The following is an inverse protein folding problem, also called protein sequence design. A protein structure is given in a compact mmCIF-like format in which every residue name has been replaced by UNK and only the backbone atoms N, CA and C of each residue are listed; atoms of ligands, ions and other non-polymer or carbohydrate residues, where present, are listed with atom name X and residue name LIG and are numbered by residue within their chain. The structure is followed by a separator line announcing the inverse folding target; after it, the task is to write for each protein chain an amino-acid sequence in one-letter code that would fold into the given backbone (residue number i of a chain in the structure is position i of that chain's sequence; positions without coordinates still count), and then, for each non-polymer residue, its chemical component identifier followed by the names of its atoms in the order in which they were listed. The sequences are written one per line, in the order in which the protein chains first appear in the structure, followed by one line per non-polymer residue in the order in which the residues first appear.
data_IF_869936808383
#
_entry.id   IF_869936808383
#
_cell.length_a   1.000
_cell.length_b   1.000
_cell.length_c   1.000
_cell.angle_alpha   90.00
_cell.angle_beta   90.00
_cell.angle_gamma   90.00
#
_symmetry.space_group_name_H-M   'P 1'
#
loop_
_entity.id
_entity.type
_entity.pdbx_description
1 polymer ?
2 non-polymer ?
3 water ?
#
# COMPACT_ATOMS: atom_id res chain seq x y z
N UNK A 2 -3.75 -6.50 23.88
CA UNK A 2 -5.10 -6.90 23.36
C UNK A 2 -5.41 -6.32 21.95
N UNK A 3 -6.69 -6.08 21.68
CA UNK A 3 -7.15 -5.57 20.41
C UNK A 3 -7.86 -4.21 20.60
N UNK A 4 -7.61 -3.27 19.69
CA UNK A 4 -8.22 -1.96 19.74
C UNK A 4 -9.75 -2.15 19.82
N UNK A 5 -10.43 -1.43 20.73
CA UNK A 5 -11.88 -1.46 20.99
C UNK A 5 -12.73 -1.34 19.74
N UNK A 6 -12.50 -0.28 18.97
CA UNK A 6 -13.26 -0.06 17.75
C UNK A 6 -12.94 -1.15 16.73
N UNK A 7 -11.68 -1.58 16.65
CA UNK A 7 -11.35 -2.66 15.71
C UNK A 7 -12.19 -3.88 16.13
N UNK A 8 -12.21 -4.16 17.43
CA UNK A 8 -12.99 -5.28 17.96
C UNK A 8 -14.44 -5.18 17.49
N UNK A 9 -15.02 -4.00 17.57
CA UNK A 9 -16.40 -3.84 17.17
C UNK A 9 -16.55 -4.04 15.67
N UNK A 10 -15.51 -3.69 14.92
CA UNK A 10 -15.52 -3.86 13.46
C UNK A 10 -15.59 -5.35 13.14
N UNK A 11 -14.73 -6.13 13.79
CA UNK A 11 -14.70 -7.56 13.55
C UNK A 11 -16.01 -8.22 13.96
N UNK A 12 -16.64 -7.72 15.03
CA UNK A 12 -17.91 -8.28 15.50
C UNK A 12 -19.01 -8.12 14.46
N UNK A 13 -19.06 -6.95 13.87
CA UNK A 13 -20.04 -6.62 12.86
C UNK A 13 -19.75 -7.46 11.63
N UNK A 14 -18.46 -7.68 11.39
CA UNK A 14 -18.02 -8.44 10.24
C UNK A 14 -18.28 -9.93 10.36
N UNK A 15 -18.08 -10.49 11.56
CA UNK A 15 -18.29 -11.92 11.78
C UNK A 15 -19.77 -12.30 11.91
N UNK A 16 -20.63 -11.28 11.91
CA UNK A 16 -22.06 -11.48 12.00
C UNK A 16 -22.55 -11.91 10.62
N UNK A 17 -21.82 -11.48 9.60
CA UNK A 17 -22.13 -11.79 8.21
C UNK A 17 -21.80 -13.24 7.88
N UNK A 18 -22.40 -13.77 6.80
CA UNK A 18 -22.16 -15.14 6.36
C UNK A 18 -20.67 -15.37 6.12
N UNK A 19 -20.22 -16.60 6.29
CA UNK A 19 -18.83 -16.92 6.01
C UNK A 19 -18.65 -16.70 4.51
N UNK A 20 -17.66 -15.92 4.11
CA UNK A 20 -17.46 -15.69 2.67
C UNK A 20 -17.42 -17.00 1.90
N UNK A 21 -17.85 -16.98 0.65
CA UNK A 21 -17.86 -18.15 -0.22
C UNK A 21 -16.90 -17.84 -1.39
N UNK A 22 -15.60 -17.96 -1.13
CA UNK A 22 -14.59 -17.63 -2.14
C UNK A 22 -14.66 -18.47 -3.42
N UNK A 23 -15.25 -19.65 -3.33
CA UNK A 23 -15.37 -20.51 -4.49
C UNK A 23 -16.25 -19.86 -5.56
N UNK A 24 -17.20 -19.02 -5.13
CA UNK A 24 -18.12 -18.34 -6.05
C UNK A 24 -18.09 -16.83 -6.02
N UNK A 25 -17.29 -16.23 -5.15
CA UNK A 25 -17.21 -14.79 -5.09
C UNK A 25 -16.54 -14.27 -6.35
N UNK A 26 -17.08 -13.20 -6.93
CA UNK A 26 -16.49 -12.62 -8.13
C UNK A 26 -15.92 -11.26 -7.77
N UNK A 27 -15.05 -10.74 -8.62
CA UNK A 27 -14.44 -9.43 -8.37
C UNK A 27 -15.50 -8.35 -8.22
N UNK A 28 -16.51 -8.36 -9.10
CA UNK A 28 -17.58 -7.37 -9.05
C UNK A 28 -18.35 -7.42 -7.73
N UNK A 29 -18.69 -8.64 -7.30
CA UNK A 29 -19.41 -8.85 -6.05
C UNK A 29 -18.60 -8.28 -4.90
N UNK A 30 -17.30 -8.64 -4.84
CA UNK A 30 -16.43 -8.17 -3.77
C UNK A 30 -16.19 -6.67 -3.78
N UNK A 31 -16.15 -6.06 -4.96
CA UNK A 31 -15.95 -4.62 -5.02
C UNK A 31 -17.14 -3.92 -4.37
N UNK A 32 -18.31 -4.54 -4.46
CA UNK A 32 -19.51 -4.00 -3.85
C UNK A 32 -19.38 -4.04 -2.33
N UNK A 33 -18.90 -5.17 -1.81
CA UNK A 33 -18.74 -5.32 -0.38
C UNK A 33 -17.87 -4.23 0.22
N UNK A 34 -17.08 -3.56 -0.60
CA UNK A 34 -16.22 -2.50 -0.11
C UNK A 34 -17.03 -1.32 0.43
N UNK A 35 -18.30 -1.22 0.04
CA UNK A 35 -19.13 -0.12 0.51
C UNK A 35 -19.46 -0.32 2.00
N UNK A 36 -19.06 -1.46 2.54
CA UNK A 36 -19.31 -1.76 3.95
C UNK A 36 -18.44 -0.92 4.88
N UNK A 37 -17.31 -0.42 4.39
CA UNK A 37 -16.43 0.42 5.20
C UNK A 37 -17.17 1.68 5.61
N UNK A 38 -17.22 1.95 6.93
CA UNK A 38 -17.91 3.13 7.47
C UNK A 38 -17.36 4.46 6.96
N UNK A 39 -18.21 5.50 6.97
CA UNK A 39 -17.77 6.82 6.51
C UNK A 39 -16.61 7.23 7.42
N UNK A 40 -15.62 7.92 6.87
CA UNK A 40 -14.48 8.34 7.64
C UNK A 40 -14.20 9.82 7.40
N UNK A 41 -13.46 10.46 8.29
CA UNK A 41 -13.18 11.87 8.10
C UNK A 41 -12.13 12.13 7.04
N UNK A 42 -12.43 13.09 6.19
CA UNK A 42 -11.49 13.50 5.15
C UNK A 42 -10.80 14.75 5.65
N UNK A 43 -9.53 14.60 6.04
CA UNK A 43 -8.77 15.74 6.52
C UNK A 43 -8.63 16.76 5.39
N UNK A 44 -8.66 18.05 5.73
CA UNK A 44 -8.54 19.11 4.73
C UNK A 44 -7.13 19.32 4.19
N UNK A 45 -7.04 19.61 2.90
CA UNK A 45 -5.77 19.91 2.23
C UNK A 45 -5.98 21.14 1.36
N UNK A 46 -4.90 21.83 1.04
CA UNK A 46 -4.97 23.02 0.22
C UNK A 46 -5.66 22.76 -1.10
N UNK A 47 -5.35 21.63 -1.72
CA UNK A 47 -5.94 21.31 -3.02
C UNK A 47 -5.97 19.84 -3.42
N UNK A 48 -7.03 19.47 -4.12
CA UNK A 48 -7.20 18.13 -4.61
C UNK A 48 -7.44 18.25 -6.10
N UNK A 49 -6.58 17.61 -6.89
CA UNK A 49 -6.71 17.67 -8.33
C UNK A 49 -6.60 16.28 -8.91
N UNK A 50 -7.37 16.03 -9.95
CA UNK A 50 -7.35 14.74 -10.60
C UNK A 50 -6.97 14.96 -12.05
N UNK A 51 -6.20 14.04 -12.61
CA UNK A 51 -5.82 14.17 -14.02
C UNK A 51 -5.51 12.82 -14.61
N UNK A 52 -5.44 12.77 -15.93
CA UNK A 52 -5.17 11.53 -16.64
C UNK A 52 -3.71 11.36 -17.04
N UNK A 53 -3.21 10.15 -16.91
CA UNK A 53 -1.85 9.85 -17.36
C UNK A 53 -2.07 8.91 -18.53
N UNK A 54 -1.76 9.38 -19.73
CA UNK A 54 -1.92 8.58 -20.93
C UNK A 54 -0.68 7.76 -21.11
N UNK A 55 -0.78 6.48 -20.79
CA UNK A 55 0.34 5.58 -20.92
C UNK A 55 0.12 4.61 -22.07
N UNK A 56 1.19 3.99 -22.56
CA UNK A 56 0.88 3.07 -23.66
C UNK A 56 -0.08 1.99 -23.18
N UNK A 57 -1.17 1.82 -23.93
CA UNK A 57 -2.15 0.82 -23.61
C UNK A 57 -3.21 1.25 -22.62
N UNK A 58 -3.00 2.35 -21.92
CA UNK A 58 -4.00 2.78 -20.96
C UNK A 58 -3.83 4.15 -20.35
N UNK A 59 -4.95 4.70 -19.90
CA UNK A 59 -4.96 5.98 -19.22
C UNK A 59 -5.28 5.69 -17.75
N UNK A 60 -4.38 6.11 -16.86
CA UNK A 60 -4.57 5.90 -15.44
C UNK A 60 -4.95 7.23 -14.79
N UNK A 61 -5.95 7.19 -13.93
CA UNK A 61 -6.37 8.38 -13.20
C UNK A 61 -5.42 8.59 -12.04
N UNK A 62 -5.27 9.85 -11.64
CA UNK A 62 -4.41 10.19 -10.52
C UNK A 62 -5.05 11.29 -9.71
N UNK A 63 -5.06 11.13 -8.40
CA UNK A 63 -5.61 12.19 -7.57
C UNK A 63 -4.45 12.77 -6.79
N UNK A 64 -4.17 14.04 -7.03
CA UNK A 64 -3.08 14.75 -6.38
C UNK A 64 -3.59 15.56 -5.20
N UNK A 65 -2.95 15.39 -4.04
CA UNK A 65 -3.33 16.11 -2.84
C UNK A 65 -2.22 17.02 -2.38
N UNK A 66 -2.45 18.32 -2.45
CA UNK A 66 -1.44 19.27 -2.00
C UNK A 66 -1.86 19.75 -0.61
N UNK A 67 -1.02 19.47 0.40
CA UNK A 67 -1.31 19.86 1.78
C UNK A 67 -1.22 21.37 1.97
N UNK A 68 -1.77 21.87 3.08
CA UNK A 68 -1.75 23.30 3.36
C UNK A 68 -0.43 23.66 4.03
N UNK A 69 0.09 24.84 3.74
CA UNK A 69 1.31 25.29 4.36
C UNK A 69 2.63 24.61 4.06
N UNK A 70 2.80 24.12 2.83
CA UNK A 70 4.07 23.50 2.45
C UNK A 70 4.52 24.24 1.21
N UNK A 71 5.74 24.74 1.22
CA UNK A 71 6.26 25.49 0.09
C UNK A 71 7.07 24.64 -0.89
N UNK A 72 6.97 24.97 -2.18
CA UNK A 72 7.69 24.26 -3.26
C UNK A 72 9.17 24.62 -3.27
N UNK A 73 10.01 23.75 -3.86
CA UNK A 73 9.63 22.50 -4.49
C UNK A 73 9.07 21.56 -3.43
N UNK A 74 7.94 20.93 -3.72
CA UNK A 74 7.33 20.05 -2.72
C UNK A 74 7.86 18.63 -2.75
N UNK A 75 7.91 18.00 -1.57
CA UNK A 75 8.37 16.61 -1.51
C UNK A 75 7.08 15.88 -1.93
N UNK A 76 7.18 14.68 -2.47
CA UNK A 76 5.98 13.99 -2.91
C UNK A 76 5.95 12.50 -2.55
N UNK A 77 4.75 11.95 -2.62
CA UNK A 77 4.52 10.54 -2.35
C UNK A 77 3.60 9.99 -3.43
N UNK A 78 4.12 9.06 -4.25
CA UNK A 78 3.29 8.45 -5.27
C UNK A 78 2.71 7.28 -4.48
N UNK A 79 1.41 7.31 -4.26
CA UNK A 79 0.73 6.29 -3.46
C UNK A 79 -0.10 5.29 -4.24
N UNK A 80 -0.06 4.03 -3.80
CA UNK A 80 -0.82 2.95 -4.44
C UNK A 80 -1.73 2.37 -3.39
N UNK A 81 -3.03 2.44 -3.63
CA UNK A 81 -4.00 1.93 -2.67
C UNK A 81 -3.97 0.40 -2.54
N UNK A 82 -4.48 -0.10 -1.42
CA UNK A 82 -4.53 -1.53 -1.22
C UNK A 82 -5.84 -2.13 -1.74
N UNK A 83 -6.02 -3.43 -1.51
CA UNK A 83 -7.22 -4.09 -1.97
C UNK A 83 -6.96 -5.38 -2.71
N UNK A 84 -5.90 -6.07 -2.33
CA UNK A 84 -5.56 -7.34 -2.95
C UNK A 84 -5.39 -7.36 -4.45
N UNK A 85 -5.09 -6.19 -5.04
CA UNK A 85 -4.88 -6.07 -6.50
C UNK A 85 -6.22 -6.26 -7.21
N UNK A 86 -7.29 -6.29 -6.45
CA UNK A 86 -8.60 -6.51 -7.04
C UNK A 86 -9.63 -5.42 -6.76
N UNK A 87 -9.63 -4.92 -5.53
CA UNK A 87 -10.59 -3.90 -5.13
C UNK A 87 -9.89 -2.61 -4.77
N UNK A 88 -10.68 -1.62 -4.36
CA UNK A 88 -10.15 -0.33 -3.98
C UNK A 88 -10.09 0.59 -5.19
N UNK A 89 -9.90 1.88 -4.93
CA UNK A 89 -9.78 2.86 -6.00
C UNK A 89 -9.35 4.21 -5.40
N UNK A 90 -9.56 5.30 -6.12
CA UNK A 90 -9.16 6.61 -5.61
C UNK A 90 -10.02 7.09 -4.45
N UNK A 91 -11.22 6.56 -4.34
CA UNK A 91 -12.12 6.98 -3.28
C UNK A 91 -11.92 6.19 -1.99
N UNK A 92 -11.71 4.88 -2.12
CA UNK A 92 -11.53 4.04 -0.93
C UNK A 92 -10.37 4.50 -0.06
N UNK A 93 -9.30 4.99 -0.67
CA UNK A 93 -8.16 5.42 0.11
C UNK A 93 -7.98 6.92 0.09
N UNK A 94 -9.01 7.64 -0.30
CA UNK A 94 -8.93 9.08 -0.31
C UNK A 94 -8.63 9.62 1.12
N UNK A 95 -9.35 9.14 2.15
CA UNK A 95 -9.07 9.63 3.51
C UNK A 95 -7.64 9.32 3.93
N UNK A 96 -7.14 8.17 3.50
CA UNK A 96 -5.77 7.81 3.85
C UNK A 96 -4.81 8.80 3.21
N UNK A 97 -4.97 9.05 1.92
CA UNK A 97 -4.08 9.98 1.24
C UNK A 97 -4.09 11.36 1.86
N UNK A 98 -5.23 11.82 2.34
CA UNK A 98 -5.31 13.15 2.95
C UNK A 98 -4.44 13.22 4.18
N UNK A 99 -4.53 12.20 5.03
CA UNK A 99 -3.72 12.21 6.24
C UNK A 99 -2.23 12.20 5.89
N UNK A 100 -1.85 11.34 4.95
CA UNK A 100 -0.43 11.27 4.56
C UNK A 100 0.04 12.62 4.03
N UNK A 101 -0.81 13.31 3.26
CA UNK A 101 -0.45 14.61 2.71
C UNK A 101 -0.42 15.67 3.81
N UNK A 102 -1.49 15.73 4.57
CA UNK A 102 -1.61 16.70 5.64
C UNK A 102 -0.54 16.57 6.73
N UNK A 103 -0.36 15.38 7.30
CA UNK A 103 0.63 15.22 8.35
C UNK A 103 1.99 14.86 7.78
N UNK A 104 2.00 14.28 6.59
CA UNK A 104 3.25 13.92 5.97
C UNK A 104 3.90 15.15 5.38
N UNK A 105 3.10 16.20 5.21
CA UNK A 105 3.59 17.47 4.65
C UNK A 105 4.16 17.25 3.25
N UNK A 106 3.54 16.34 2.50
CA UNK A 106 3.99 16.05 1.16
C UNK A 106 2.81 16.02 0.21
N UNK A 107 3.10 16.22 -1.09
CA UNK A 107 2.06 16.18 -2.12
C UNK A 107 1.88 14.70 -2.43
N UNK A 108 0.66 14.21 -2.29
CA UNK A 108 0.39 12.82 -2.53
C UNK A 108 -0.29 12.62 -3.87
N UNK A 109 0.19 11.62 -4.61
CA UNK A 109 -0.37 11.30 -5.92
C UNK A 109 -0.94 9.91 -5.79
N UNK A 110 -2.25 9.81 -5.67
CA UNK A 110 -2.89 8.52 -5.55
C UNK A 110 -3.15 7.98 -6.95
N UNK A 111 -2.52 6.86 -7.27
CA UNK A 111 -2.62 6.25 -8.59
C UNK A 111 -3.71 5.19 -8.74
N UNK A 112 -4.59 5.41 -9.72
CA UNK A 112 -5.70 4.51 -10.02
C UNK A 112 -5.20 3.40 -10.97
N UNK A 113 -4.34 2.53 -10.46
CA UNK A 113 -3.80 1.45 -11.28
C UNK A 113 -4.87 0.43 -11.63
N UNK A 114 -4.66 -0.31 -12.71
CA UNK A 114 -5.62 -1.31 -13.18
C UNK A 114 -5.71 -2.50 -12.23
N UNK A 115 -6.91 -3.03 -12.09
CA UNK A 115 -7.17 -4.16 -11.20
C UNK A 115 -7.39 -5.50 -11.89
N UNK A 116 -7.09 -6.55 -11.16
CA UNK A 116 -7.30 -7.91 -11.67
C UNK A 116 -8.72 -8.23 -11.20
N UNK A 117 -9.37 -9.25 -11.79
CA UNK A 117 -8.85 -10.11 -12.86
C UNK A 117 -8.91 -9.54 -14.26
N UNK A 118 -9.52 -8.37 -14.43
CA UNK A 118 -9.62 -7.75 -15.75
C UNK A 118 -8.23 -7.51 -16.30
N UNK A 119 -7.30 -7.23 -15.40
CA UNK A 119 -5.91 -7.01 -15.77
C UNK A 119 -5.04 -7.78 -14.79
N UNK A 120 -4.67 -8.99 -15.19
CA UNK A 120 -3.88 -9.89 -14.37
C UNK A 120 -2.46 -9.38 -14.11
N UNK A 121 -1.77 -10.07 -13.23
CA UNK A 121 -0.38 -9.78 -12.93
C UNK A 121 0.34 -9.84 -14.29
N UNK A 122 1.31 -8.94 -14.53
CA UNK A 122 1.81 -7.87 -13.67
C UNK A 122 1.32 -6.48 -14.08
N UNK A 123 0.11 -6.40 -14.63
CA UNK A 123 -0.41 -5.10 -15.04
C UNK A 123 -0.28 -4.05 -13.91
N UNK A 124 -0.75 -4.35 -12.70
CA UNK A 124 -0.67 -3.38 -11.61
C UNK A 124 0.77 -2.92 -11.41
N UNK A 125 1.69 -3.87 -11.41
CA UNK A 125 3.09 -3.55 -11.23
C UNK A 125 3.59 -2.60 -12.30
N UNK A 126 3.24 -2.86 -13.56
CA UNK A 126 3.69 -1.98 -14.64
C UNK A 126 3.11 -0.59 -14.48
N UNK A 127 1.88 -0.54 -13.96
CA UNK A 127 1.18 0.72 -13.75
C UNK A 127 1.85 1.52 -12.65
N UNK A 128 2.22 0.84 -11.57
CA UNK A 128 2.86 1.52 -10.43
C UNK A 128 4.15 2.18 -10.88
N UNK A 129 4.94 1.44 -11.64
CA UNK A 129 6.20 1.96 -12.09
C UNK A 129 6.00 3.08 -13.11
N UNK A 130 5.25 2.78 -14.17
CA UNK A 130 5.03 3.76 -15.22
C UNK A 130 4.41 5.05 -14.69
N UNK A 131 3.56 4.91 -13.66
CA UNK A 131 2.93 6.08 -13.05
C UNK A 131 4.00 6.92 -12.36
N UNK A 132 4.91 6.27 -11.65
CA UNK A 132 5.97 7.00 -10.96
C UNK A 132 6.86 7.71 -11.97
N UNK A 133 7.12 7.03 -13.09
CA UNK A 133 7.97 7.58 -14.14
C UNK A 133 7.31 8.81 -14.72
N UNK A 134 6.03 8.68 -15.03
CA UNK A 134 5.25 9.77 -15.59
C UNK A 134 5.23 11.02 -14.68
N UNK A 135 5.03 10.79 -13.39
CA UNK A 135 4.99 11.89 -12.42
C UNK A 135 6.36 12.50 -12.20
N UNK A 136 7.39 11.67 -12.04
CA UNK A 136 8.73 12.19 -11.82
C UNK A 136 9.16 12.99 -13.04
N UNK A 137 8.85 12.46 -14.22
CA UNK A 137 9.18 13.11 -15.48
C UNK A 137 8.61 14.53 -15.50
N UNK A 138 7.51 14.73 -14.81
CA UNK A 138 6.86 16.02 -14.76
C UNK A 138 7.06 16.71 -13.41
N UNK A 139 8.21 16.45 -12.79
CA UNK A 139 8.52 17.08 -11.52
C UNK A 139 8.32 18.58 -11.63
N UNK A 140 8.93 19.17 -12.64
CA UNK A 140 8.82 20.61 -12.84
C UNK A 140 7.37 21.07 -12.92
N UNK A 141 6.55 20.40 -13.73
CA UNK A 141 5.14 20.80 -13.86
C UNK A 141 4.36 20.73 -12.55
N UNK A 142 4.81 19.87 -11.63
CA UNK A 142 4.11 19.73 -10.36
C UNK A 142 4.84 20.44 -9.21
N UNK A 143 5.86 21.22 -9.55
CA UNK A 143 6.65 21.96 -8.57
C UNK A 143 7.18 21.04 -7.48
N UNK A 144 7.62 19.85 -7.90
CA UNK A 144 8.15 18.86 -6.98
C UNK A 144 9.66 18.91 -6.90
N UNK A 145 10.20 18.41 -5.80
CA UNK A 145 11.63 18.34 -5.63
C UNK A 145 11.98 16.92 -6.07
N UNK A 146 12.65 16.79 -7.23
CA UNK A 146 13.05 15.48 -7.79
C UNK A 146 13.73 14.57 -6.80
N UNK A 147 14.48 15.16 -5.87
CA UNK A 147 15.20 14.42 -4.85
C UNK A 147 14.33 13.98 -3.69
N UNK A 148 13.10 14.49 -3.61
CA UNK A 148 12.25 14.11 -2.51
C UNK A 148 10.91 13.50 -2.94
N UNK A 149 10.98 12.52 -3.83
CA UNK A 149 9.80 11.82 -4.32
C UNK A 149 9.82 10.41 -3.76
N UNK A 150 8.83 10.09 -2.93
CA UNK A 150 8.72 8.77 -2.34
C UNK A 150 7.60 7.95 -2.96
N UNK A 151 7.67 6.64 -2.75
CA UNK A 151 6.64 5.74 -3.23
C UNK A 151 6.12 5.07 -1.95
N UNK A 152 4.86 4.69 -1.97
CA UNK A 152 4.25 4.06 -0.81
C UNK A 152 2.89 3.48 -1.13
N UNK A 153 2.36 2.68 -0.21
CA UNK A 153 1.07 2.06 -0.38
C UNK A 153 0.78 1.13 0.77
N UNK A 154 -0.47 0.67 0.85
CA UNK A 154 -0.89 -0.25 1.90
C UNK A 154 -1.19 -1.62 1.26
N UNK A 155 -0.91 -2.70 2.00
CA UNK A 155 -1.12 -4.09 1.54
C UNK A 155 -0.59 -4.29 0.12
N UNK A 156 -1.49 -4.66 -0.79
CA UNK A 156 -1.11 -4.86 -2.18
C UNK A 156 -0.44 -3.60 -2.71
N UNK A 157 -0.81 -2.45 -2.13
CA UNK A 157 -0.24 -1.18 -2.53
C UNK A 157 1.21 -1.06 -2.05
N UNK A 158 1.49 -1.66 -0.90
CA UNK A 158 2.84 -1.62 -0.36
C UNK A 158 3.68 -2.52 -1.25
N UNK A 159 3.04 -3.57 -1.73
CA UNK A 159 3.72 -4.51 -2.60
C UNK A 159 4.14 -3.76 -3.86
N UNK A 160 3.21 -2.99 -4.43
CA UNK A 160 3.51 -2.26 -5.65
C UNK A 160 4.58 -1.22 -5.44
N UNK A 161 4.63 -0.61 -4.26
CA UNK A 161 5.64 0.40 -4.00
C UNK A 161 7.02 -0.27 -3.91
N UNK A 162 7.08 -1.38 -3.19
CA UNK A 162 8.33 -2.10 -3.04
C UNK A 162 8.83 -2.59 -4.40
N UNK A 163 7.95 -3.21 -5.19
CA UNK A 163 8.38 -3.69 -6.50
C UNK A 163 8.77 -2.50 -7.41
N UNK A 164 8.03 -1.40 -7.33
CA UNK A 164 8.36 -0.23 -8.15
C UNK A 164 9.78 0.26 -7.83
N UNK A 165 10.16 0.17 -6.56
CA UNK A 165 11.49 0.58 -6.15
C UNK A 165 12.53 -0.28 -6.84
N UNK A 166 12.32 -1.59 -6.81
CA UNK A 166 13.23 -2.52 -7.45
C UNK A 166 13.33 -2.22 -8.95
N UNK A 167 12.19 -1.99 -9.61
CA UNK A 167 12.22 -1.70 -11.03
C UNK A 167 12.93 -0.39 -11.37
N UNK A 168 12.77 0.62 -10.52
CA UNK A 168 13.42 1.91 -10.73
C UNK A 168 14.95 1.71 -10.61
N UNK A 169 15.35 0.80 -9.71
CA UNK A 169 16.76 0.50 -9.56
C UNK A 169 17.31 -0.14 -10.83
N UNK A 170 16.57 -1.12 -11.36
CA UNK A 170 17.01 -1.79 -12.57
C UNK A 170 17.04 -0.88 -13.77
N UNK A 171 16.05 0.01 -13.86
CA UNK A 171 15.93 0.89 -15.01
C UNK A 171 16.68 2.21 -14.90
N UNK A 172 17.48 2.37 -13.84
CA UNK A 172 18.24 3.59 -13.65
C UNK A 172 17.41 4.77 -13.22
N UNK A 173 16.23 4.52 -12.66
CA UNK A 173 15.38 5.62 -12.21
C UNK A 173 13.89 5.33 -12.36
N UNK A 174 13.03 6.28 -11.99
CA UNK A 174 13.46 7.58 -11.44
C UNK A 174 13.95 7.46 -9.99
N UNK A 175 14.55 8.54 -9.48
CA UNK A 175 15.06 8.52 -8.12
C UNK A 175 13.95 8.44 -7.07
N UNK A 176 14.05 7.46 -6.17
CA UNK A 176 13.07 7.31 -5.10
C UNK A 176 13.77 7.60 -3.80
N UNK A 177 13.31 8.63 -3.10
CA UNK A 177 13.93 8.99 -1.84
C UNK A 177 13.55 8.12 -0.66
N UNK A 178 12.33 7.59 -0.67
CA UNK A 178 11.87 6.82 0.48
C UNK A 178 10.78 5.82 0.12
N UNK A 179 10.64 4.77 0.94
CA UNK A 179 9.62 3.72 0.75
C UNK A 179 8.67 3.68 1.96
N UNK A 180 7.40 4.06 1.79
CA UNK A 180 6.43 4.01 2.88
C UNK A 180 5.57 2.77 2.63
N UNK A 181 5.82 1.71 3.40
CA UNK A 181 5.10 0.46 3.21
C UNK A 181 4.22 0.14 4.42
N UNK A 182 2.91 0.30 4.22
CA UNK A 182 1.91 0.11 5.26
C UNK A 182 1.35 -1.31 5.20
N UNK A 183 1.68 -2.12 6.22
CA UNK A 183 1.31 -3.55 6.29
C UNK A 183 1.30 -4.15 4.88
N UNK A 184 2.45 -4.03 4.19
CA UNK A 184 2.68 -4.50 2.84
C UNK A 184 2.73 -6.01 2.65
N UNK A 185 2.36 -6.43 1.46
CA UNK A 185 2.40 -7.82 1.07
C UNK A 185 3.70 -7.92 0.27
N UNK A 186 4.84 -7.98 0.96
CA UNK A 186 6.13 -8.04 0.28
C UNK A 186 6.60 -9.44 -0.12
N UNK A 187 5.73 -10.42 0.06
CA UNK A 187 6.06 -11.77 -0.33
C UNK A 187 6.85 -12.60 0.65
N UNK A 188 7.09 -13.84 0.22
CA UNK A 188 7.83 -14.85 0.98
C UNK A 188 7.75 -16.14 0.20
N UNK A 189 8.63 -17.07 0.55
CA UNK A 189 8.63 -18.35 -0.12
C UNK A 189 7.46 -19.13 0.46
N UNK A 190 6.45 -19.43 -0.37
CA UNK A 190 5.26 -20.17 0.07
C UNK A 190 5.58 -21.47 0.81
N UNK A 191 6.71 -22.09 0.47
CA UNK A 191 7.10 -23.33 1.12
C UNK A 191 7.60 -23.09 2.54
N UNK A 192 7.85 -21.83 2.88
CA UNK A 192 8.35 -21.48 4.22
C UNK A 192 7.73 -20.19 4.74
N UNK A 193 6.40 -20.21 4.95
CA UNK A 193 5.70 -19.01 5.44
C UNK A 193 6.09 -18.50 6.83
N UNK A 194 6.07 -17.17 7.01
CA UNK A 194 6.40 -16.58 8.30
C UNK A 194 5.30 -17.02 9.26
N UNK A 195 5.59 -17.05 10.55
CA UNK A 195 4.64 -17.50 11.54
C UNK A 195 3.26 -16.83 11.54
N UNK A 196 3.21 -15.53 11.25
CA UNK A 196 1.92 -14.84 11.28
C UNK A 196 0.92 -15.29 10.22
N UNK A 197 1.38 -15.94 9.15
CA UNK A 197 0.46 -16.40 8.11
C UNK A 197 -0.57 -17.37 8.72
N UNK A 198 -0.11 -18.34 9.51
CA UNK A 198 -1.00 -19.29 10.15
C UNK A 198 -1.62 -18.69 11.41
N UNK A 199 -0.83 -17.93 12.16
CA UNK A 199 -1.32 -17.31 13.39
C UNK A 199 -2.55 -16.43 13.22
N UNK A 200 -2.51 -15.53 12.25
CA UNK A 200 -3.62 -14.62 12.04
C UNK A 200 -4.45 -14.93 10.81
N UNK A 201 -4.47 -16.21 10.45
CA UNK A 201 -5.19 -16.68 9.27
C UNK A 201 -6.71 -16.41 9.29
N UNK A 202 -7.28 -16.29 10.49
CA UNK A 202 -8.72 -16.07 10.58
C UNK A 202 -9.25 -15.09 11.61
N UNK A 203 -10.35 -14.46 11.26
CA UNK A 203 -11.03 -13.53 12.16
C UNK A 203 -10.50 -12.11 12.27
N UNK A 204 -9.52 -11.73 11.47
CA UNK A 204 -8.96 -10.38 11.55
C UNK A 204 -9.08 -9.59 10.26
N UNK A 205 -10.26 -9.65 9.64
CA UNK A 205 -10.58 -8.95 8.40
C UNK A 205 -9.84 -9.57 7.22
N UNK A 206 -8.52 -9.35 7.14
CA UNK A 206 -7.76 -9.96 6.05
C UNK A 206 -7.51 -11.38 6.54
N UNK A 207 -7.99 -12.34 5.78
CA UNK A 207 -7.85 -13.73 6.17
C UNK A 207 -7.06 -14.52 5.14
N UNK A 208 -6.70 -15.74 5.52
CA UNK A 208 -5.96 -16.61 4.63
C UNK A 208 -6.79 -16.88 3.40
N UNK A 209 -8.08 -17.16 3.60
CA UNK A 209 -8.95 -17.42 2.47
C UNK A 209 -9.08 -16.23 1.54
N UNK A 210 -9.21 -15.05 2.12
CA UNK A 210 -9.34 -13.84 1.32
C UNK A 210 -8.09 -13.63 0.48
N UNK A 211 -6.89 -13.85 1.07
CA UNK A 211 -5.64 -13.67 0.33
C UNK A 211 -5.62 -14.70 -0.78
N UNK A 212 -6.07 -15.92 -0.50
CA UNK A 212 -6.08 -16.94 -1.53
C UNK A 212 -6.96 -16.49 -2.69
N UNK A 213 -8.09 -15.88 -2.35
CA UNK A 213 -9.02 -15.42 -3.36
C UNK A 213 -8.38 -14.33 -4.23
N UNK A 214 -7.67 -13.40 -3.59
CA UNK A 214 -6.98 -12.31 -4.29
C UNK A 214 -5.94 -12.92 -5.25
N UNK A 215 -5.13 -13.83 -4.73
CA UNK A 215 -4.10 -14.45 -5.54
C UNK A 215 -4.67 -15.13 -6.78
N UNK A 216 -5.85 -15.71 -6.64
CA UNK A 216 -6.47 -16.39 -7.76
C UNK A 216 -6.95 -15.40 -8.80
N UNK A 217 -7.32 -14.20 -8.37
CA UNK A 217 -7.78 -13.15 -9.29
C UNK A 217 -6.61 -12.44 -9.98
N UNK A 218 -5.53 -12.24 -9.24
CA UNK A 218 -4.34 -11.52 -9.72
C UNK A 218 -3.32 -12.33 -10.51
N UNK A 219 -2.90 -13.46 -9.95
CA UNK A 219 -1.90 -14.30 -10.58
C UNK A 219 -2.42 -15.21 -11.68
N UNK A 220 -1.52 -15.61 -12.57
CA UNK A 220 -1.84 -16.47 -13.69
C UNK A 220 -1.50 -17.94 -13.44
N UNK A 221 -0.48 -18.17 -12.64
CA UNK A 221 -0.02 -19.52 -12.36
C UNK A 221 0.70 -19.63 -11.03
N UNK A 222 0.85 -20.88 -10.61
CA UNK A 222 1.50 -21.23 -9.35
C UNK A 222 2.90 -20.65 -9.24
N UNK A 223 3.65 -20.76 -10.33
CA UNK A 223 5.02 -20.28 -10.39
C UNK A 223 5.23 -18.80 -10.06
N UNK A 224 4.21 -17.98 -10.25
CA UNK A 224 4.35 -16.56 -9.96
C UNK A 224 4.42 -16.24 -8.48
N UNK A 225 4.12 -17.22 -7.64
CA UNK A 225 4.17 -17.02 -6.20
C UNK A 225 5.58 -16.64 -5.76
N UNK A 226 6.59 -17.11 -6.49
CA UNK A 226 7.97 -16.80 -6.17
C UNK A 226 8.58 -15.77 -7.12
N UNK A 227 7.75 -15.23 -8.01
CA UNK A 227 8.20 -14.20 -8.95
C UNK A 227 8.55 -12.95 -8.14
N UNK A 228 9.72 -12.36 -8.38
CA UNK A 228 10.12 -11.16 -7.63
C UNK A 228 9.16 -9.97 -7.75
N UNK A 229 8.48 -9.85 -8.90
CA UNK A 229 7.54 -8.76 -9.10
C UNK A 229 6.29 -9.00 -8.28
N UNK A 230 6.14 -10.21 -7.75
CA UNK A 230 5.01 -10.53 -6.89
C UNK A 230 5.49 -10.65 -5.45
N UNK A 231 6.67 -11.24 -5.25
CA UNK A 231 7.27 -11.37 -3.92
C UNK A 231 8.63 -10.66 -3.95
N UNK A 232 8.62 -9.32 -3.85
CA UNK A 232 9.89 -8.58 -3.89
C UNK A 232 10.98 -9.05 -2.93
N UNK A 233 10.58 -9.69 -1.83
CA UNK A 233 11.55 -10.18 -0.85
C UNK A 233 12.41 -11.29 -1.44
N UNK A 234 11.99 -11.84 -2.57
CA UNK A 234 12.75 -12.90 -3.20
C UNK A 234 13.67 -12.35 -4.27
N UNK A 235 13.55 -11.05 -4.56
CA UNK A 235 14.43 -10.44 -5.55
C UNK A 235 15.85 -10.74 -5.08
N UNK A 236 16.72 -11.19 -5.98
CA UNK A 236 18.12 -11.55 -5.69
C UNK A 236 19.02 -10.48 -5.07
N UNK A 237 18.81 -9.21 -5.40
CA UNK A 237 19.65 -8.18 -4.85
C UNK A 237 18.86 -6.94 -4.40
N UNK A 238 18.65 -6.84 -3.09
CA UNK A 238 17.90 -5.72 -2.51
C UNK A 238 18.73 -4.50 -2.15
N UNK A 239 20.04 -4.55 -2.32
CA UNK A 239 20.86 -3.41 -1.95
C UNK A 239 20.63 -2.20 -2.87
N UNK A 240 20.87 -1.01 -2.33
CA UNK A 240 20.68 0.20 -3.11
C UNK A 240 19.23 0.64 -3.20
N UNK A 241 18.31 -0.12 -2.61
CA UNK A 241 16.90 0.27 -2.64
C UNK A 241 16.68 1.47 -1.72
N UNK A 242 15.63 2.25 -1.96
CA UNK A 242 15.37 3.44 -1.13
C UNK A 242 15.23 3.09 0.34
N UNK A 243 15.64 4.01 1.23
CA UNK A 243 15.49 3.70 2.66
C UNK A 243 13.99 3.52 2.90
N UNK A 244 13.62 2.70 3.88
CA UNK A 244 12.21 2.43 4.10
C UNK A 244 11.67 2.44 5.54
N UNK A 245 10.37 2.62 5.60
CA UNK A 245 9.63 2.60 6.85
C UNK A 245 8.55 1.56 6.60
N UNK A 246 8.44 0.58 7.48
CA UNK A 246 7.42 -0.46 7.30
C UNK A 246 6.55 -0.51 8.53
N UNK A 247 5.24 -0.47 8.35
CA UNK A 247 4.32 -0.56 9.47
C UNK A 247 3.62 -1.94 9.36
N UNK A 248 3.51 -2.62 10.49
CA UNK A 248 2.85 -3.90 10.50
C UNK A 248 1.85 -3.85 11.63
N UNK A 249 0.86 -4.74 11.57
CA UNK A 249 -0.18 -4.84 12.59
C UNK A 249 -0.07 -6.20 13.26
N UNK A 250 -0.21 -6.20 14.58
CA UNK A 250 -0.09 -7.42 15.36
C UNK A 250 -1.00 -8.56 14.93
N UNK A 251 -2.22 -8.27 14.51
CA UNK A 251 -3.15 -9.33 14.12
C UNK A 251 -3.29 -9.56 12.62
N UNK A 252 -2.33 -9.04 11.88
CA UNK A 252 -2.31 -9.16 10.43
C UNK A 252 -1.55 -10.42 10.03
N UNK A 253 -2.14 -11.24 9.14
CA UNK A 253 -1.42 -12.45 8.73
C UNK A 253 -0.11 -12.06 8.03
N UNK A 254 -0.07 -10.83 7.52
CA UNK A 254 1.09 -10.32 6.82
C UNK A 254 2.09 -9.68 7.76
N UNK A 255 1.81 -9.71 9.06
CA UNK A 255 2.71 -9.12 10.05
C UNK A 255 4.17 -9.50 9.82
N UNK A 256 4.49 -10.80 9.96
CA UNK A 256 5.87 -11.27 9.80
C UNK A 256 6.37 -11.18 8.36
N UNK A 257 5.47 -10.96 7.41
CA UNK A 257 5.89 -10.81 6.03
C UNK A 257 6.59 -9.46 5.95
N UNK A 258 6.01 -8.48 6.64
CA UNK A 258 6.55 -7.14 6.68
C UNK A 258 7.88 -7.19 7.37
N UNK A 259 7.95 -7.94 8.47
CA UNK A 259 9.20 -8.08 9.21
C UNK A 259 10.26 -8.75 8.32
N UNK A 260 9.83 -9.71 7.52
CA UNK A 260 10.73 -10.42 6.64
C UNK A 260 11.40 -9.45 5.63
N UNK A 261 10.64 -8.49 5.15
CA UNK A 261 11.18 -7.56 4.17
C UNK A 261 12.15 -6.59 4.83
N UNK A 262 11.81 -6.15 6.05
CA UNK A 262 12.67 -5.25 6.80
C UNK A 262 14.01 -5.93 7.01
N UNK A 263 13.95 -7.17 7.46
CA UNK A 263 15.13 -7.97 7.71
C UNK A 263 15.92 -8.10 6.40
N UNK A 264 15.23 -8.44 5.32
CA UNK A 264 15.91 -8.59 4.03
C UNK A 264 16.58 -7.30 3.59
N UNK A 265 15.89 -6.17 3.74
CA UNK A 265 16.46 -4.89 3.33
C UNK A 265 17.67 -4.54 4.18
N UNK A 266 17.55 -4.75 5.49
CA UNK A 266 18.65 -4.43 6.36
C UNK A 266 19.87 -5.28 6.03
N UNK A 267 19.65 -6.55 5.73
CA UNK A 267 20.75 -7.43 5.39
C UNK A 267 21.46 -6.91 4.13
N UNK A 268 20.71 -6.25 3.25
CA UNK A 268 21.27 -5.72 2.02
C UNK A 268 21.83 -4.32 2.22
N UNK A 269 21.90 -3.90 3.48
CA UNK A 269 22.47 -2.59 3.76
C UNK A 269 21.58 -1.39 3.53
N UNK A 270 20.27 -1.61 3.43
CA UNK A 270 19.34 -0.51 3.23
C UNK A 270 18.84 -0.07 4.59
N UNK A 271 18.77 1.25 4.81
CA UNK A 271 18.26 1.74 6.09
C UNK A 271 16.77 1.49 6.12
N UNK A 272 16.31 0.82 7.17
CA UNK A 272 14.90 0.53 7.29
C UNK A 272 14.42 0.59 8.73
N UNK A 273 13.26 1.20 8.92
CA UNK A 273 12.65 1.27 10.23
C UNK A 273 11.34 0.48 10.12
N UNK A 274 11.06 -0.34 11.11
CA UNK A 274 9.83 -1.11 11.10
C UNK A 274 9.18 -0.99 12.47
N UNK A 275 7.89 -0.71 12.46
CA UNK A 275 7.12 -0.58 13.69
C UNK A 275 5.89 -1.44 13.63
N UNK A 276 5.68 -2.20 14.71
CA UNK A 276 4.52 -3.05 14.79
C UNK A 276 3.49 -2.41 15.73
N UNK A 277 2.29 -2.21 15.23
CA UNK A 277 1.22 -1.64 16.04
C UNK A 277 0.50 -2.81 16.72
N UNK A 278 0.76 -2.95 18.03
CA UNK A 278 0.27 -4.04 18.88
C UNK A 278 -1.22 -4.39 19.00
N UNK A 279 -2.10 -3.43 18.80
CA UNK A 279 -3.51 -3.71 18.96
C UNK A 279 -4.32 -3.50 17.70
N UNK A 280 -3.64 -3.50 16.56
CA UNK A 280 -4.35 -3.29 15.31
C UNK A 280 -4.35 -4.49 14.37
N UNK A 281 -5.21 -4.44 13.36
CA UNK A 281 -5.33 -5.49 12.36
C UNK A 281 -4.90 -4.91 11.02
N UNK A 282 -4.82 -5.79 10.04
CA UNK A 282 -4.47 -5.35 8.71
C UNK A 282 -5.55 -4.38 8.26
N UNK A 283 -5.18 -3.39 7.47
CA UNK A 283 -6.13 -2.41 6.95
C UNK A 283 -6.60 -1.35 7.93
N UNK A 284 -5.90 -1.22 9.06
CA UNK A 284 -6.30 -0.23 10.07
C UNK A 284 -6.35 1.23 9.62
N UNK A 285 -5.61 1.55 8.56
CA UNK A 285 -5.59 2.92 8.07
C UNK A 285 -7.00 3.36 7.62
N UNK A 286 -7.76 2.40 7.13
CA UNK A 286 -9.10 2.70 6.65
C UNK A 286 -10.09 2.99 7.77
N UNK A 287 -9.64 2.88 9.02
CA UNK A 287 -10.53 3.19 10.14
C UNK A 287 -10.03 4.43 10.86
N UNK A 288 -9.24 5.22 10.14
CA UNK A 288 -8.72 6.49 10.63
C UNK A 288 -9.92 7.32 11.05
N UNK A 289 -9.79 7.99 12.20
CA UNK A 289 -10.82 8.85 12.80
C UNK A 289 -11.97 8.08 13.47
N UNK A 290 -11.97 6.75 13.33
CA UNK A 290 -13.00 5.92 13.99
C UNK A 290 -12.36 5.14 15.14
N UNK A 291 -11.27 4.44 14.86
CA UNK A 291 -10.54 3.67 15.87
C UNK A 291 -9.43 4.56 16.48
N UNK A 292 -9.31 4.56 17.82
CA UNK A 292 -8.25 5.40 18.40
C UNK A 292 -6.87 4.87 18.02
N UNK A 293 -6.70 3.55 18.06
CA UNK A 293 -5.42 2.97 17.70
C UNK A 293 -5.05 3.28 16.24
N UNK A 294 -5.98 3.05 15.32
CA UNK A 294 -5.71 3.30 13.91
C UNK A 294 -5.43 4.77 13.63
N UNK A 295 -6.15 5.66 14.30
CA UNK A 295 -5.96 7.08 14.09
C UNK A 295 -4.54 7.53 14.49
N UNK A 296 -4.10 7.14 15.67
CA UNK A 296 -2.75 7.51 16.10
C UNK A 296 -1.69 6.84 15.21
N UNK A 297 -1.93 5.57 14.86
CA UNK A 297 -0.99 4.84 14.02
C UNK A 297 -0.79 5.50 12.67
N UNK A 298 -1.87 5.83 11.97
CA UNK A 298 -1.77 6.45 10.65
C UNK A 298 -1.11 7.81 10.73
N UNK A 299 -1.45 8.59 11.75
CA UNK A 299 -0.84 9.90 11.90
C UNK A 299 0.66 9.70 12.12
N UNK A 300 1.01 8.70 12.93
CA UNK A 300 2.42 8.42 13.18
C UNK A 300 3.15 8.05 11.89
N UNK A 301 2.50 7.21 11.09
CA UNK A 301 3.07 6.79 9.83
C UNK A 301 3.31 8.01 8.95
N UNK A 302 2.35 8.93 8.92
CA UNK A 302 2.51 10.16 8.12
C UNK A 302 3.67 11.03 8.63
N UNK A 303 3.89 11.03 9.94
CA UNK A 303 4.97 11.82 10.50
C UNK A 303 6.31 11.15 10.21
N UNK A 304 6.27 9.84 10.05
CA UNK A 304 7.49 9.11 9.72
C UNK A 304 7.89 9.54 8.31
N UNK A 305 6.88 9.67 7.45
CA UNK A 305 7.07 10.09 6.07
C UNK A 305 7.61 11.51 6.05
N UNK A 306 7.03 12.36 6.90
CA UNK A 306 7.41 13.76 7.01
C UNK A 306 8.88 13.89 7.34
N UNK A 307 9.32 13.17 8.36
CA UNK A 307 10.72 13.23 8.74
C UNK A 307 11.59 12.70 7.65
N UNK A 308 11.09 11.70 6.93
CA UNK A 308 11.86 11.08 5.88
C UNK A 308 12.15 12.04 4.74
N UNK A 309 11.17 12.85 4.37
CA UNK A 309 11.36 13.78 3.26
C UNK A 309 11.77 15.21 3.66
N UNK A 310 11.95 15.44 4.95
CA UNK A 310 12.33 16.74 5.49
C UNK A 310 13.58 17.30 4.80
#
# INVERSE_FOLDING_TARGET
MPLDPVIQQVLDQLNRMPAPDYKHLSAQQFRSQQSLFPPVKKEPVAEVREFDMDLPGRTLKVRMYRPEGVEPPYPALVYYHGGGWVVGDLETHDPVCRVLAKDGRAVVFSVDYRLAPEHKFPAAVEDAYDALQWIAERAADFHLDPARIAVGGDSAGGNLAAVTSILAKERGGPALAFQLLIYPSTGYDPAHPPASIEENAEGYLLTGGMSLWFLDQYLNSLEELTHPWFSPVLYPDLSGLPPAYIATAQYDPLRDVGKLYAEALNKAGVKVEIENFEDLIHGFAQFYSLSPGATKALVRIAEKLRDALA
#
